data_IF_662266968003
#
_entry.id   IF_662266968003
#
_cell.length_a   1.000
_cell.length_b   1.000
_cell.length_c   1.000
_cell.angle_alpha   90.00
_cell.angle_beta   90.00
_cell.angle_gamma   90.00
#
_symmetry.space_group_name_H-M   'P 1'
#
loop_
_entity.id
_entity.type
_entity.pdbx_description
1 polymer ?
#
# COMPACT_ATOMS: atom_id res chain seq x y z
N UNK A 1 15.82 9.52 12.75
CA UNK A 1 15.67 9.21 11.43
C UNK A 1 15.74 10.13 10.46
N UNK A 2 16.15 9.98 9.48
CA UNK A 2 16.00 10.87 8.09
C UNK A 2 14.68 10.78 7.54
N UNK A 3 14.12 11.84 8.07
CA UNK A 3 12.95 12.06 7.15
C UNK A 3 12.87 12.51 5.90
N UNK A 4 12.50 12.08 5.11
CA UNK A 4 12.05 11.33 3.49
C UNK A 4 11.52 12.89 2.88
N UNK A 5 11.43 13.50 1.96
CA UNK A 5 10.42 14.70 1.60
C UNK A 5 9.30 13.98 1.17
N UNK A 6 8.19 14.84 1.53
CA UNK A 6 7.05 14.28 1.19
C UNK A 6 6.96 14.20 -0.36
N UNK A 7 5.89 13.07 -0.95
CA UNK A 7 5.86 12.97 -2.49
C UNK A 7 5.73 13.66 -3.44
N UNK A 8 5.52 14.37 -4.30
CA UNK A 8 5.88 15.30 -5.25
C UNK A 8 3.76 14.38 -5.89
N UNK A 9 3.15 15.30 -6.67
CA UNK A 9 1.65 14.86 -6.87
C UNK A 9 2.04 13.13 -8.06
N UNK A 10 3.32 13.83 -8.60
CA UNK A 10 3.47 12.79 -9.68
C UNK A 10 4.53 11.91 -9.54
N UNK A 11 5.16 11.41 -7.78
CA UNK A 11 5.41 10.35 -7.69
C UNK A 11 4.51 9.85 -7.05
N UNK A 12 3.16 9.99 -6.58
CA UNK A 12 2.00 10.04 -6.09
C UNK A 12 1.64 8.92 -7.05
N UNK A 13 0.96 9.46 -8.27
CA UNK A 13 0.30 9.25 -9.46
C UNK A 13 1.38 7.94 -10.12
N UNK A 14 2.66 7.80 -9.56
CA UNK A 14 3.47 6.64 -10.49
C UNK A 14 3.44 5.87 -9.44
N UNK A 15 3.18 6.15 -7.99
CA UNK A 15 3.54 4.87 -7.06
C UNK A 15 1.66 3.91 -7.21
N UNK A 16 0.70 5.11 -7.31
CA UNK A 16 -0.91 4.66 -7.76
C UNK A 16 -0.80 3.38 -9.12
N UNK A 17 0.08 4.13 -9.79
CA UNK A 17 0.35 2.79 -11.32
C UNK A 17 0.96 1.62 -10.32
N UNK A 18 2.05 1.66 -9.82
CA UNK A 18 2.69 0.74 -9.51
C UNK A 18 2.28 -0.55 -8.75
N UNK A 19 0.88 0.54 -7.80
CA UNK A 19 0.21 -0.44 -6.83
C UNK A 19 -0.82 -1.35 -7.89
N UNK A 20 -1.07 -0.28 -8.64
CA UNK A 20 -2.32 -1.08 -9.45
C UNK A 20 -1.54 -2.05 -10.43
N UNK A 21 -0.45 -2.23 -10.81
CA UNK A 21 0.50 -3.43 -11.38
C UNK A 21 0.45 -4.66 -10.43
N UNK A 22 0.66 -3.80 -9.66
CA UNK A 22 1.03 -5.02 -8.50
C UNK A 22 -0.46 -5.93 -7.88
N UNK A 23 -1.94 -4.99 -8.03
CA UNK A 23 -3.15 -5.57 -8.19
C UNK A 23 -3.46 -5.93 -9.36
N UNK A 24 -3.12 -5.91 -10.21
CA UNK A 24 -2.73 -6.93 -11.71
C UNK A 24 -1.96 -8.55 -11.65
N UNK A 25 -1.37 -8.74 -11.28
CA UNK A 25 -0.70 -10.04 -10.62
C UNK A 25 -1.61 -11.28 -10.46
N UNK A 26 -1.78 -11.80 -11.03
CA UNK A 26 -3.17 -12.98 -10.85
C UNK A 26 -2.63 -13.85 -9.29
N UNK A 27 -0.90 -13.66 -8.52
CA UNK A 27 -1.19 -14.47 -7.36
C UNK A 27 -1.52 -13.42 -6.18
N UNK A 28 -2.41 -12.42 -6.97
CA UNK A 28 -2.68 -11.04 -5.34
C UNK A 28 -4.09 -11.85 -5.68
N UNK A 29 -4.57 -12.41 -6.42
CA UNK A 29 -6.30 -12.91 -6.64
C UNK A 29 -6.47 -13.86 -5.45
N UNK A 30 -5.31 -14.65 -5.61
CA UNK A 30 -5.78 -16.35 -4.55
C UNK A 30 -5.18 -15.30 -3.01
N UNK A 31 -6.53 -16.90 -2.23
CA UNK A 31 -7.12 -15.93 -0.98
C UNK A 31 -5.97 -15.89 0.27
N UNK A 32 -5.34 -17.06 -0.01
CA UNK A 32 -3.71 -16.56 0.56
C UNK A 32 -3.30 -14.87 0.81
N UNK A 33 -3.14 -14.42 -0.11
CA UNK A 33 -2.94 -13.10 -0.76
C UNK A 33 -4.17 -12.00 -0.29
N UNK A 34 -4.91 -12.33 0.06
CA UNK A 34 -6.41 -11.53 0.02
C UNK A 34 -5.58 -10.59 1.15
N UNK A 35 -5.09 -10.82 2.23
CA UNK A 35 -4.51 -9.22 2.93
C UNK A 35 -4.03 -8.47 2.02
N UNK A 36 -2.98 -8.86 1.91
CA UNK A 36 -1.95 -7.64 0.62
C UNK A 36 -2.91 -7.18 -0.57
N UNK A 37 -4.11 -8.04 -0.79
CA UNK A 37 -4.81 -7.06 -1.95
C UNK A 37 -5.52 -6.59 -1.06
N UNK A 38 -6.42 -6.42 0.09
CA UNK A 38 -7.09 -5.54 0.97
C UNK A 38 -5.95 -4.44 1.33
N UNK A 39 -4.88 -4.44 1.74
CA UNK A 39 -4.16 -3.55 1.90
C UNK A 39 -3.54 -2.52 0.56
N UNK A 40 -3.48 -3.41 -0.42
CA UNK A 40 -2.49 -2.38 -1.34
C UNK A 40 -3.91 -1.61 -2.13
N UNK A 41 -5.29 -2.16 -1.87
CA UNK A 41 -6.77 -1.46 -2.32
C UNK A 41 -6.62 -0.28 -1.67
N UNK A 42 -6.63 0.06 -0.22
CA UNK A 42 -6.58 1.11 0.29
C UNK A 42 -5.63 1.97 0.60
N UNK A 43 -4.51 1.38 0.45
CA UNK A 43 -3.37 2.29 -0.11
C UNK A 43 -3.49 3.49 -1.44
N UNK A 44 -4.26 2.37 -2.50
CA UNK A 44 -4.28 3.84 -3.77
C UNK A 44 -5.84 4.82 -3.19
N UNK A 45 -6.56 4.46 -1.79
CA UNK A 45 -7.28 5.32 -1.80
C UNK A 45 -6.57 6.56 -0.57
N UNK A 46 -5.87 5.95 0.47
CA UNK A 46 -4.77 7.18 0.60
C UNK A 46 -4.31 7.88 -0.07
N UNK A 47 -3.29 7.16 -0.79
CA UNK A 47 -3.09 7.85 -1.78
C UNK A 47 -3.90 9.11 -3.11
N UNK A 48 -4.35 8.45 -3.55
CA UNK A 48 -5.57 9.33 -3.99
C UNK A 48 -6.21 10.62 -3.47
N UNK A 49 -6.30 10.38 -1.80
CA UNK A 49 -6.98 11.33 -0.87
C UNK A 49 -6.05 12.44 -0.60
N UNK A 50 -4.35 11.59 -0.49
CA UNK A 50 -3.93 12.75 -0.05
C UNK A 50 -4.06 12.64 1.77
N UNK A 51 -4.05 11.49 2.48
CA UNK A 51 -4.68 10.79 3.29
C UNK A 51 -3.27 10.75 4.27
N UNK A 52 -2.69 11.67 5.49
CA UNK A 52 -1.73 11.79 6.46
C UNK A 52 -2.24 11.20 7.90
N UNK A 53 -3.59 10.89 7.78
CA UNK A 53 -4.22 10.07 8.85
C UNK A 53 -4.00 8.99 8.58
N UNK A 54 -4.90 7.94 10.26
CA UNK A 54 -5.01 6.89 10.10
C UNK A 54 -6.53 6.12 9.97
N UNK A 55 -7.16 7.10 10.05
CA UNK A 55 -8.67 7.00 9.52
C UNK A 55 -9.51 6.23 8.50
N UNK A 56 -10.01 4.96 8.88
CA UNK A 56 -10.48 3.78 8.12
C UNK A 56 -9.74 2.99 8.12
N UNK A 57 -8.75 3.23 8.35
CA UNK A 57 -7.55 2.15 8.20
C UNK A 57 -8.11 0.60 9.10
N UNK A 58 -8.50 1.37 10.69
CA UNK A 58 -9.21 0.54 11.33
C UNK A 58 -10.75 -1.19 11.08
N UNK A 59 -10.79 -0.33 10.22
CA UNK A 59 -12.14 -0.65 9.07
C UNK A 59 -11.81 -2.17 8.52
N UNK A 60 -10.51 -2.45 8.25
CA UNK A 60 -10.09 -3.35 7.45
C UNK A 60 -10.17 -4.13 8.10
N UNK A 61 -10.51 -5.51 7.35
CA UNK A 61 -10.74 -7.02 8.04
C UNK A 61 -9.39 -7.65 8.67
N UNK A 62 -8.23 -7.15 7.68
CA UNK A 62 -6.96 -7.81 8.07
C UNK A 62 -5.50 -7.48 8.90
N UNK A 63 -5.47 -7.49 9.84
CA UNK A 63 -3.67 -7.06 10.19
C UNK A 63 -2.70 -6.35 9.47
N UNK A 64 -2.52 -7.78 8.19
CA UNK A 64 -1.80 -7.00 7.58
C UNK A 64 -1.98 -5.84 6.18
N UNK A 65 -3.71 -6.40 6.19
CA UNK A 65 -3.60 -4.90 5.29
C UNK A 65 -3.75 -3.98 5.83
N UNK A 66 -4.26 -3.45 7.15
CA UNK A 66 -3.85 -2.47 8.28
C UNK A 66 -2.36 -1.72 8.00
N UNK A 67 -1.63 -2.67 8.05
CA UNK A 67 -0.23 -2.40 8.06
C UNK A 67 0.05 -1.51 7.14
N UNK A 68 -0.34 -2.92 6.06
CA UNK A 68 -0.03 -2.08 4.40
C UNK A 68 -0.52 -0.33 4.10
N UNK A 69 -1.52 -0.52 4.70
CA UNK A 69 -2.48 1.05 4.76
C UNK A 69 -1.77 1.64 5.05
N UNK A 70 -0.90 2.15 6.65
CA UNK A 70 -0.48 2.53 7.36
C UNK A 70 0.90 2.71 6.82
N UNK A 71 1.77 1.86 5.69
CA UNK A 71 2.56 2.45 4.76
C UNK A 71 2.75 3.34 3.89
N UNK A 72 1.10 3.67 3.62
CA UNK A 72 1.10 4.44 2.58
C UNK A 72 0.65 5.55 2.91
N UNK A 73 0.05 5.82 4.24
CA UNK A 73 0.19 7.01 4.96
C UNK A 73 1.44 7.78 4.89
N UNK A 74 2.09 6.98 5.92
CA UNK A 74 3.80 6.98 6.11
C UNK A 74 4.34 7.56 4.79
N UNK A 75 4.35 7.02 4.00
CA UNK A 75 4.18 7.59 2.22
C UNK A 75 4.28 9.06 2.03
N UNK A 76 3.40 9.12 2.39
CA UNK A 76 2.44 10.22 2.02
C UNK A 76 3.00 11.42 3.06
N UNK A 77 3.73 11.12 4.54
CA UNK A 77 3.88 12.10 4.86
C UNK A 77 5.56 12.16 4.84
N UNK A 78 6.14 11.34 4.03
CA UNK A 78 7.59 11.03 3.74
C UNK A 78 8.31 10.52 5.03
N UNK A 79 8.17 10.01 5.70
CA UNK A 79 8.18 8.72 6.71
C UNK A 79 8.42 7.48 5.88
N UNK A 80 8.32 6.80 4.89
CA UNK A 80 8.65 5.90 4.24
C UNK A 80 9.08 6.22 2.82
N UNK A 81 9.80 5.38 2.30
CA UNK A 81 9.55 5.17 0.39
C UNK A 81 8.91 4.77 0.04
N UNK A 82 8.72 4.48 -1.56
CA UNK A 82 7.92 3.80 -2.29
C UNK A 82 8.36 2.37 -2.31
N UNK A 83 9.46 2.18 -2.29
CA UNK A 83 10.10 0.64 -1.83
C UNK A 83 9.64 -0.08 -0.85
N UNK A 84 9.43 -0.19 0.36
CA UNK A 84 8.90 -0.13 1.30
C UNK A 84 7.15 -0.11 1.37
N UNK A 85 6.75 0.62 1.26
CA UNK A 85 5.74 0.36 0.31
C UNK A 85 5.06 -1.05 -0.64
N UNK A 86 5.79 -0.68 -1.81
CA UNK A 86 5.48 -1.85 -2.77
C UNK A 86 6.54 -3.27 -2.68
N UNK A 87 6.68 -3.21 -1.70
CA UNK A 87 8.04 -4.22 -0.88
C UNK A 87 7.41 -5.50 -0.61
N UNK A 88 6.00 -5.16 -0.43
CA UNK A 88 5.51 -6.42 0.51
C UNK A 88 5.15 -7.53 -0.66
N UNK A 89 5.81 -8.99 -0.42
CA UNK A 89 6.14 -10.26 -1.22
C UNK A 89 4.39 -10.46 -1.14
N UNK A 90 4.13 -11.00 -2.53
CA UNK A 90 3.10 -12.25 -2.62
C UNK A 90 3.28 -13.62 -2.17
N UNK A 91 2.61 -14.18 -1.60
CA UNK A 91 2.65 -15.60 -1.21
C UNK A 91 2.37 -16.50 -2.34
N UNK A 92 3.10 -17.36 -2.54
CA UNK A 92 2.61 -18.72 -3.67
C UNK A 92 1.99 -19.34 -2.89
N UNK A 93 1.04 -20.32 -3.80
CA UNK A 93 -0.11 -20.73 -3.08
C UNK A 93 1.25 -22.66 -2.97
N UNK A 94 1.30 -23.26 -1.93
CA UNK A 94 1.54 -24.27 -1.75
C UNK A 94 1.42 -25.51 -3.44
N UNK A 95 2.38 -25.54 -3.80
CA UNK A 95 2.14 -27.10 -4.50
C UNK A 95 2.37 -28.33 -4.16
#
# INVERSE_FOLDING_TARGET
METLMPPTEGQIKQTIQDLQKRLADPLINQKINRPVKEGYSESINVLAQHRITYDGIDQLTTLQGRAIAVLAVDYVKGECSKEVLLGVKLKQPNR
#
